data_IF_286721290893
#
_entry.id   IF_286721290893
#
_cell.length_a   1.000
_cell.length_b   1.000
_cell.length_c   1.000
_cell.angle_alpha   90.00
_cell.angle_beta   90.00
_cell.angle_gamma   90.00
#
_symmetry.space_group_name_H-M   'P 1'
#
loop_
_entity.id
_entity.type
_entity.pdbx_description
1 polymer ?
#
# COMPACT_ATOMS: atom_id res chain seq x y z
N UNK A 1 -7.39 -6.00 27.65
CA UNK A 1 -7.04 -6.14 26.05
C UNK A 1 -8.50 -6.53 25.48
N UNK A 2 -9.72 -5.33 26.08
CA UNK A 2 -10.80 -5.02 25.54
C UNK A 2 -11.36 -3.75 24.90
N UNK A 3 -12.40 -3.72 23.89
CA UNK A 3 -12.95 -3.03 23.08
C UNK A 3 -12.35 -2.31 22.15
N UNK A 4 -12.89 -2.53 21.08
CA UNK A 4 -13.01 -2.55 19.36
C UNK A 4 -14.19 -2.54 19.46
N UNK A 5 -15.15 -1.73 20.60
CA UNK A 5 -16.23 -1.88 20.62
C UNK A 5 -16.90 -0.79 19.02
N UNK A 6 -17.73 -1.80 18.24
CA UNK A 6 -18.39 -0.85 16.83
C UNK A 6 -19.00 0.04 16.98
N UNK A 7 -18.86 1.41 16.67
CA UNK A 7 -19.86 2.46 17.21
C UNK A 7 -21.29 2.94 16.42
N UNK A 8 -21.41 1.74 15.56
CA UNK A 8 -22.50 2.12 14.34
C UNK A 8 -23.82 0.71 15.41
N UNK A 9 -23.47 -0.16 15.77
CA UNK A 9 -24.72 -0.82 16.78
C UNK A 9 -24.27 -1.64 17.99
N UNK A 10 -24.81 -1.66 19.04
CA UNK A 10 -24.09 -2.64 20.44
C UNK A 10 -24.28 -4.32 20.05
N UNK A 11 -23.96 -4.72 18.67
CA UNK A 11 -23.56 -6.22 18.31
C UNK A 11 -21.90 -5.89 18.40
N UNK A 12 -21.16 -7.30 18.81
CA UNK A 12 -20.11 -8.13 18.74
C UNK A 12 -19.94 -8.45 17.79
N UNK A 13 -19.18 -8.23 16.28
CA UNK A 13 -18.88 -8.65 15.49
C UNK A 13 -18.29 -9.96 15.82
N UNK A 14 -18.50 -10.50 14.08
CA UNK A 14 -18.14 -12.41 14.62
C UNK A 14 -17.26 -11.81 13.07
N UNK A 15 -16.02 -12.76 13.45
CA UNK A 15 -15.31 -13.45 12.53
C UNK A 15 -15.66 -14.34 11.35
N UNK A 16 -15.44 -13.81 10.39
CA UNK A 16 -15.55 -14.50 9.04
C UNK A 16 -14.81 -14.52 7.45
N UNK A 17 -14.24 -15.48 7.29
CA UNK A 17 -13.89 -15.55 5.91
C UNK A 17 -14.18 -14.47 4.66
N UNK A 18 -13.45 -14.04 4.29
CA UNK A 18 -13.74 -13.05 3.06
C UNK A 18 -12.06 -13.76 1.95
N UNK A 19 -12.95 -13.75 0.43
CA UNK A 19 -11.51 -13.51 -0.58
C UNK A 19 -11.62 -12.29 -0.95
N UNK A 20 -9.61 -12.10 -0.65
CA UNK A 20 -9.43 -10.65 -1.61
C UNK A 20 -8.57 -11.06 -2.67
N UNK A 21 -8.33 -10.09 -3.24
CA UNK A 21 -7.35 -10.33 -4.76
C UNK A 21 -6.73 -9.43 -4.24
N UNK A 22 -5.20 -9.55 -4.06
CA UNK A 22 -3.87 -8.95 -3.52
C UNK A 22 -3.42 -8.65 -4.99
N UNK A 23 -2.73 -7.05 -5.38
CA UNK A 23 -1.61 -7.11 -6.36
C UNK A 23 -0.28 -7.05 -5.71
N UNK A 24 0.33 -8.23 -6.42
CA UNK A 24 1.72 -8.46 -5.87
C UNK A 24 2.82 -7.26 -6.74
N UNK A 25 2.52 -6.54 -6.06
CA UNK A 25 4.02 -4.95 -6.12
C UNK A 25 5.18 -5.44 -5.98
N UNK A 26 5.36 -6.60 -5.25
CA UNK A 26 6.87 -6.90 -4.97
C UNK A 26 7.44 -7.73 -6.83
N UNK A 27 7.08 -7.95 -7.09
CA UNK A 27 6.98 -8.54 -8.71
C UNK A 27 7.54 -7.14 -9.67
N UNK A 28 6.89 -6.48 -9.47
CA UNK A 28 7.20 -5.15 -9.91
C UNK A 28 8.38 -4.11 -9.89
N UNK A 29 8.92 -4.32 -8.58
CA UNK A 29 9.35 -3.51 -7.81
C UNK A 29 10.99 -2.89 -9.09
N UNK A 30 11.47 -3.90 -9.44
CA UNK A 30 12.87 -3.50 -10.16
C UNK A 30 12.16 -2.74 -11.32
N UNK A 31 11.38 -2.94 -12.44
CA UNK A 31 10.45 -2.71 -13.42
C UNK A 31 10.18 -0.67 -12.84
N UNK A 32 9.62 -0.87 -11.78
CA UNK A 32 9.36 0.77 -10.72
C UNK A 32 10.17 1.19 -10.99
N UNK A 33 11.34 0.65 -10.22
CA UNK A 33 12.24 1.38 -9.99
C UNK A 33 13.26 2.18 -11.01
N UNK A 34 13.16 1.58 -11.79
CA UNK A 34 13.94 1.90 -13.33
C UNK A 34 13.39 2.53 -13.85
N UNK A 35 11.87 2.71 -13.88
CA UNK A 35 11.41 4.11 -14.83
C UNK A 35 11.34 4.90 -13.66
N UNK A 36 11.43 4.51 -12.04
CA UNK A 36 11.52 6.12 -11.20
C UNK A 36 13.07 6.63 -11.80
N UNK A 37 13.80 6.18 -11.96
CA UNK A 37 15.16 6.55 -12.33
C UNK A 37 15.17 7.31 -13.38
N UNK A 38 14.70 6.92 -15.11
CA UNK A 38 14.45 7.81 -15.83
C UNK A 38 13.92 9.00 -15.96
N UNK A 39 12.45 8.50 -15.39
CA UNK A 39 11.39 9.74 -15.10
C UNK A 39 12.28 11.05 -13.98
N UNK A 40 12.60 10.64 -13.13
CA UNK A 40 13.32 11.49 -11.88
C UNK A 40 14.79 12.54 -12.70
N UNK A 41 15.56 11.39 -14.10
CA UNK A 41 16.54 12.21 -14.73
C UNK A 41 15.45 13.00 -15.38
N UNK A 42 14.54 12.96 -15.77
CA UNK A 42 14.32 13.54 -17.47
C UNK A 42 13.35 14.75 -17.35
N UNK A 43 12.31 15.10 -15.53
CA UNK A 43 11.08 15.63 -15.28
C UNK A 43 11.89 16.14 -13.63
N UNK A 44 11.72 17.45 -13.42
CA UNK A 44 12.02 18.20 -12.35
C UNK A 44 10.57 17.42 -10.44
N UNK A 45 11.25 16.59 -10.20
CA UNK A 45 10.06 16.06 -9.64
C UNK A 45 10.03 17.29 -8.45
N UNK A 46 9.00 17.38 -7.67
CA UNK A 46 9.42 18.54 -6.21
C UNK A 46 10.11 17.39 -5.22
N UNK A 47 10.96 18.55 -4.64
CA UNK A 47 11.85 17.92 -3.56
C UNK A 47 10.90 17.06 -2.60
N UNK A 48 9.49 17.27 -2.22
CA UNK A 48 9.23 16.78 -1.29
C UNK A 48 8.75 15.50 -2.01
N UNK A 49 8.30 15.34 -2.91
CA UNK A 49 7.43 14.23 -4.25
C UNK A 49 8.68 13.36 -3.89
N UNK A 50 9.94 13.66 -4.34
CA UNK A 50 11.26 12.95 -4.67
C UNK A 50 12.13 12.27 -3.25
N UNK A 51 11.34 13.13 -1.99
CA UNK A 51 11.98 12.37 -1.05
C UNK A 51 10.84 11.44 0.03
N UNK A 52 10.14 11.56 -0.54
CA UNK A 52 9.07 10.20 -0.22
C UNK A 52 9.55 9.19 -0.90
N UNK A 53 9.55 9.56 -2.68
CA UNK A 53 9.54 7.90 -3.22
C UNK A 53 11.39 7.54 -3.32
N UNK A 54 12.15 8.00 -2.53
CA UNK A 54 13.59 7.36 -2.09
C UNK A 54 13.19 6.82 -0.76
N UNK A 55 12.15 7.39 0.03
CA UNK A 55 11.93 6.99 1.61
C UNK A 55 10.99 5.39 0.98
N UNK A 56 10.08 5.24 0.21
CA UNK A 56 9.75 3.93 -0.30
C UNK A 56 10.44 3.23 -0.71
N UNK A 57 10.84 3.06 -1.33
CA UNK A 57 11.88 2.65 -2.27
C UNK A 57 12.93 2.08 -2.19
N UNK A 58 13.58 2.97 -0.70
CA UNK A 58 14.98 2.82 -0.33
C UNK A 58 14.81 1.94 1.19
N UNK A 59 14.03 2.34 2.11
CA UNK A 59 13.98 2.07 3.34
C UNK A 59 12.74 1.10 3.27
N UNK A 60 13.50 -0.05 3.77
CA UNK A 60 13.73 -1.65 4.84
C UNK A 60 11.95 -2.04 4.32
N UNK A 61 10.98 -1.35 3.19
CA UNK A 61 9.85 -2.25 3.44
C UNK A 61 10.01 -2.03 1.78
N UNK A 62 10.62 -3.50 1.44
CA UNK A 62 10.07 -4.49 0.10
C UNK A 62 8.61 -4.19 0.09
N UNK A 63 8.29 -3.51 -1.52
CA UNK A 63 7.25 -3.46 -1.81
C UNK A 63 5.98 -4.63 -1.47
N UNK A 64 5.18 -4.21 -0.66
CA UNK A 64 4.51 -4.76 0.10
C UNK A 64 3.14 -5.55 -1.39
N UNK A 65 2.87 -6.69 -1.18
CA UNK A 65 1.15 -6.97 -1.75
C UNK A 65 0.21 -6.19 -0.94
N UNK A 66 -0.68 -5.28 -1.72
CA UNK A 66 -2.20 -4.80 -1.89
C UNK A 66 -3.09 -5.09 -2.15
N UNK A 67 -4.20 -5.44 -1.15
CA UNK A 67 -5.00 -5.51 -1.29
C UNK A 67 -6.28 -4.44 -2.20
N UNK A 68 -6.60 -5.20 -3.55
CA UNK A 68 -7.24 -4.16 -4.03
C UNK A 68 -8.90 -4.63 -3.71
N UNK A 69 -9.86 -5.26 -3.38
CA UNK A 69 -10.81 -5.55 -3.11
C UNK A 69 -11.32 -5.06 -1.88
N UNK A 70 -12.42 -4.87 -1.50
CA UNK A 70 -12.92 -4.23 -0.18
C UNK A 70 -14.10 -4.69 -0.51
N UNK A 71 -14.99 -5.37 0.69
CA UNK A 71 -16.51 -5.79 1.12
C UNK A 71 -17.20 -4.66 0.73
N UNK A 72 -17.71 -4.00 -0.39
CA UNK A 72 -18.43 -2.91 -0.26
C UNK A 72 -20.01 -3.50 -0.63
N UNK A 73 -20.90 -2.37 -0.81
CA UNK A 73 -22.13 -2.72 -0.52
C UNK A 73 -22.66 -2.77 -2.41
#
# INVERSE_FOLDING_TARGET
>A
MSSLLQSVCDRKPIETESKHLYLNIPKLGDELKSWYNDTAAKLPWSKSAASIMKSEFHVDNELQPRCVTRDLK
#
